data_IF_495828646099
#
_entry.id   IF_495828646099
#
_cell.length_a   1.000
_cell.length_b   1.000
_cell.length_c   1.000
_cell.angle_alpha   90.00
_cell.angle_beta   90.00
_cell.angle_gamma   90.00
#
_symmetry.space_group_name_H-M   'P 1'
#
loop_
_entity.id
_entity.type
_entity.pdbx_description
1 polymer ?
#
# COMPACT_ATOMS: atom_id res chain seq x y z
N UNK A 1 -11.88 -2.09 22.16
CA UNK A 1 -11.03 -4.14 22.22
C UNK A 1 -9.69 -3.59 21.96
N UNK A 2 -8.71 -3.88 23.18
CA UNK A 2 -7.37 -3.89 23.76
C UNK A 2 -6.92 -4.75 22.12
N UNK A 3 -7.17 -5.90 21.77
CA UNK A 3 -6.48 -6.56 20.49
C UNK A 3 -7.04 -6.17 19.27
N UNK A 4 -7.67 -5.08 19.14
CA UNK A 4 -8.06 -4.58 17.51
C UNK A 4 -6.91 -3.55 17.18
N UNK A 5 -6.38 -3.85 15.90
CA UNK A 5 -5.41 -2.71 15.04
C UNK A 5 -5.58 -1.73 15.27
N UNK A 6 -4.78 -0.85 15.19
CA UNK A 6 -5.14 0.62 14.73
C UNK A 6 -4.52 1.13 13.53
N UNK A 7 -5.21 1.12 12.52
CA UNK A 7 -4.38 2.07 11.47
C UNK A 7 -4.26 3.40 11.31
N UNK A 8 -2.73 3.60 10.54
CA UNK A 8 -2.98 4.60 11.18
C UNK A 8 -2.13 5.60 9.26
N UNK A 9 -2.50 6.69 9.18
CA UNK A 9 -1.45 7.08 7.93
C UNK A 9 -0.72 7.92 8.11
N UNK A 10 0.72 7.74 8.04
CA UNK A 10 1.80 8.40 8.60
C UNK A 10 1.53 10.27 7.72
N UNK A 11 0.86 10.83 7.38
CA UNK A 11 0.63 12.03 7.06
C UNK A 11 -0.07 12.52 7.87
N UNK A 12 -1.01 12.02 8.59
CA UNK A 12 -1.90 12.27 9.61
C UNK A 12 -1.60 12.32 10.96
N UNK A 13 -0.07 11.33 10.97
CA UNK A 13 0.00 11.07 12.38
C UNK A 13 1.74 11.04 12.12
N UNK A 14 2.10 12.24 11.70
CA UNK A 14 3.75 12.06 11.50
C UNK A 14 4.74 10.95 12.44
N UNK A 15 4.64 11.47 13.70
CA UNK A 15 5.34 11.29 14.28
C UNK A 15 5.62 9.61 14.95
N UNK A 16 4.69 8.45 13.69
CA UNK A 16 5.05 6.97 13.70
C UNK A 16 6.26 7.23 12.38
N UNK A 17 6.17 8.41 11.72
CA UNK A 17 7.30 8.43 10.57
C UNK A 17 8.54 7.38 10.61
N UNK A 18 8.70 7.42 11.83
CA UNK A 18 10.48 6.69 12.02
C UNK A 18 10.20 4.93 12.44
N UNK A 19 9.05 4.93 12.81
CA UNK A 19 8.53 3.64 13.03
C UNK A 19 7.95 2.76 11.61
N UNK A 20 7.06 3.68 10.98
CA UNK A 20 6.67 2.97 9.59
C UNK A 20 8.01 2.69 8.53
N UNK A 21 8.89 4.10 8.58
CA UNK A 21 9.73 3.89 7.58
C UNK A 21 11.41 2.07 7.89
N UNK A 22 11.32 1.77 9.29
CA UNK A 22 11.84 0.79 9.49
C UNK A 22 11.11 -0.82 9.21
N UNK A 23 9.80 -0.38 9.31
CA UNK A 23 9.00 -1.66 9.20
C UNK A 23 8.48 -1.59 7.57
N UNK A 24 8.61 -0.92 6.74
CA UNK A 24 9.10 -1.15 5.45
C UNK A 24 10.09 -1.72 5.10
N UNK A 25 11.64 -1.11 6.06
CA UNK A 25 12.53 -1.56 5.03
C UNK A 25 12.57 -3.31 5.49
N UNK A 26 12.43 -3.51 6.51
CA UNK A 26 12.42 -4.83 7.12
C UNK A 26 11.57 -5.66 6.46
N UNK A 27 10.42 -5.02 5.69
CA UNK A 27 9.50 -6.05 5.50
C UNK A 27 10.14 -6.72 3.58
N UNK A 28 10.82 -5.76 3.12
CA UNK A 28 11.33 -5.69 1.97
C UNK A 28 12.92 -5.70 1.63
N UNK A 29 13.82 -6.54 2.42
CA UNK A 29 15.31 -6.08 2.73
C UNK A 29 16.27 -5.96 1.49
N UNK A 30 15.61 -6.54 0.28
CA UNK A 30 16.38 -6.63 -0.84
C UNK A 30 16.23 -5.24 -1.42
N UNK A 31 15.26 -4.36 -1.61
CA UNK A 31 14.98 -2.95 -1.85
C UNK A 31 16.16 -1.88 -0.53
N UNK A 32 16.84 -1.03 -1.43
CA UNK A 32 17.42 0.09 -1.02
C UNK A 32 16.71 0.62 0.21
N UNK A 33 17.25 0.76 1.25
CA UNK A 33 16.05 1.48 2.56
C UNK A 33 16.36 2.92 2.28
N UNK A 34 17.17 3.21 1.29
CA UNK A 34 17.06 4.75 1.58
C UNK A 34 15.87 5.39 0.71
N UNK A 35 15.26 4.09 -0.31
CA UNK A 35 13.92 4.84 -0.95
C UNK A 35 12.70 4.59 -0.14
N UNK A 36 12.64 4.25 1.00
CA UNK A 36 11.20 4.34 1.73
C UNK A 36 11.69 4.78 2.64
N UNK A 37 12.87 4.76 2.97
CA UNK A 37 13.54 6.66 4.02
C UNK A 37 13.09 8.23 3.42
N UNK A 38 13.30 8.11 2.17
CA UNK A 38 13.13 9.21 1.35
C UNK A 38 11.04 9.80 1.15
N UNK A 39 11.10 8.44 0.70
CA UNK A 39 9.80 8.61 -0.34
C UNK A 39 8.65 8.47 1.15
N UNK A 40 8.62 8.29 2.21
CA UNK A 40 7.87 8.21 3.35
C UNK A 40 8.22 10.06 3.99
N UNK A 41 9.44 10.16 4.07
CA UNK A 41 10.02 11.05 5.18
C UNK A 41 9.58 12.54 3.91
N UNK A 42 8.99 12.23 2.85
CA UNK A 42 8.53 13.80 1.89
C UNK A 42 6.73 13.92 1.48
N UNK A 43 6.68 12.25 2.00
CA UNK A 43 5.34 12.27 1.90
C UNK A 43 4.72 13.27 2.90
N UNK A 44 5.19 13.16 4.25
CA UNK A 44 4.63 13.88 5.59
C UNK A 44 3.89 15.75 4.69
N UNK A 45 4.70 16.21 4.07
CA UNK A 45 4.36 17.80 3.34
C UNK A 45 4.28 17.58 2.23
N UNK A 46 3.86 16.68 1.38
CA UNK A 46 3.62 16.76 0.19
C UNK A 46 2.23 17.77 -0.33
N UNK A 47 2.33 18.63 -1.58
CA UNK A 47 0.94 19.13 -1.71
C UNK A 47 -0.09 18.01 -2.36
N UNK A 48 0.59 16.89 -3.19
CA UNK A 48 -0.48 16.19 -3.94
C UNK A 48 -1.83 15.04 -2.69
N UNK A 49 -2.13 14.16 -3.47
CA UNK A 49 -2.95 13.62 -2.43
C UNK A 49 -2.09 12.60 -2.59
N UNK A 50 -1.18 12.14 -3.16
CA UNK A 50 0.22 11.14 -3.21
C UNK A 50 1.38 11.55 -2.84
N UNK A 51 2.50 10.49 -2.31
CA UNK A 51 2.19 9.06 -1.49
C UNK A 51 0.94 8.92 -0.11
N UNK A 52 0.69 8.28 -0.08
CA UNK A 52 0.10 7.97 1.47
C UNK A 52 0.83 6.91 1.76
N UNK A 53 1.35 6.25 2.85
CA UNK A 53 1.75 5.28 3.81
C UNK A 53 0.98 5.03 4.74
N UNK A 54 0.66 3.64 5.06
CA UNK A 54 -0.39 3.37 6.16
C UNK A 54 0.11 2.57 6.72
N UNK A 55 0.28 2.09 8.14
CA UNK A 55 0.14 1.06 9.43
C UNK A 55 -0.48 0.60 10.01
N UNK A 56 -0.19 -0.53 10.68
CA UNK A 56 -1.28 -1.12 11.82
C UNK A 56 -0.54 -1.39 12.83
N UNK A 57 -1.06 -0.54 13.71
CA UNK A 57 -0.61 -0.77 15.36
C UNK A 57 -1.57 -1.94 16.02
N UNK A 58 -0.72 -2.56 16.99
CA UNK A 58 -1.23 -3.66 17.44
C UNK A 58 -0.56 -3.94 19.08
N UNK A 59 -1.32 -3.01 19.88
CA UNK A 59 -0.64 -3.03 21.38
C UNK A 59 1.27 -2.81 21.30
N UNK A 60 0.89 -1.22 20.98
CA UNK A 60 2.11 -0.84 20.14
C UNK A 60 3.11 -1.11 19.60
N UNK A 61 2.94 -2.56 18.78
CA UNK A 61 3.83 -2.77 18.19
C UNK A 61 3.17 -3.02 16.52
N UNK A 62 4.21 -2.66 15.32
CA UNK A 62 3.52 -2.61 13.84
C UNK A 62 3.43 -3.63 13.19
N UNK A 63 2.15 -4.26 12.83
CA UNK A 63 1.93 -5.62 12.27
C UNK A 63 1.77 -5.75 10.80
N UNK A 64 1.81 -4.47 10.49
CA UNK A 64 1.17 -4.66 8.73
C UNK A 64 1.48 -3.28 8.30
N UNK A 65 1.40 -2.80 6.58
CA UNK A 65 1.64 -1.78 6.03
C UNK A 65 1.14 -1.70 4.62
N UNK A 66 1.09 -0.96 4.17
CA UNK A 66 0.61 -1.16 2.61
C UNK A 66 0.96 0.93 1.98
N UNK A 67 1.01 1.01 0.99
CA UNK A 67 1.49 2.75 -0.04
C UNK A 67 0.39 2.86 -0.66
N UNK A 68 0.24 3.88 -1.04
CA UNK A 68 -0.90 4.06 -2.27
C UNK A 68 -0.42 5.47 -3.27
N UNK A 69 0.18 4.92 -4.13
CA UNK A 69 1.26 5.76 -4.97
C UNK A 69 1.00 5.46 -6.40
N UNK A 70 1.61 6.95 -7.03
CA UNK A 70 1.16 7.15 -8.76
C UNK A 70 1.89 5.99 -9.10
N UNK A 71 3.02 5.13 -9.29
CA UNK A 71 3.47 4.25 -9.86
C UNK A 71 4.10 3.16 -9.30
N UNK A 72 3.98 1.90 -9.22
CA UNK A 72 4.44 0.63 -8.86
C UNK A 72 5.79 -0.27 -9.26
N UNK A 73 6.75 1.10 -10.37
CA UNK A 73 8.18 0.73 -11.14
C UNK A 73 7.52 -0.09 -12.22
N UNK A 74 6.14 0.09 -12.72
CA UNK A 74 5.51 -0.77 -13.81
C UNK A 74 5.27 -0.13 -15.03
N UNK A 75 5.47 -0.72 -16.35
CA UNK A 75 5.31 -0.06 -17.15
C UNK A 75 4.22 0.52 -17.81
N UNK A 76 3.08 0.75 -17.35
CA UNK A 76 1.63 0.86 -17.40
C UNK A 76 1.57 2.41 -16.90
N UNK A 77 2.29 3.37 -16.96
CA UNK A 77 2.23 4.85 -16.39
C UNK A 77 0.83 5.57 -16.61
N UNK A 78 0.04 5.17 -17.64
CA UNK A 78 -0.87 6.08 -18.04
C UNK A 78 -2.07 5.17 -16.47
N UNK A 79 -1.84 4.58 -15.98
CA UNK A 79 -2.68 3.42 -14.89
C UNK A 79 -2.16 4.00 -13.76
N UNK A 80 -2.96 4.96 -12.62
CA UNK A 80 -2.77 5.36 -11.17
C UNK A 80 -4.28 5.66 -10.34
N UNK A 81 -4.07 5.46 -9.36
CA UNK A 81 -3.22 5.06 -8.72
C UNK A 81 -3.14 3.72 -7.92
N UNK A 82 -1.81 3.25 -7.18
CA UNK A 82 -1.25 1.63 -7.21
C UNK A 82 -1.74 1.53 -6.02
N UNK A 83 -1.58 0.59 -5.57
CA UNK A 83 -1.62 -0.19 -3.50
C UNK A 83 -0.47 -0.92 -3.88
N UNK A 84 0.47 -0.83 -3.41
CA UNK A 84 1.84 -0.90 -3.02
C UNK A 84 2.27 -1.46 -1.82
N UNK A 85 3.44 -2.48 -1.28
CA UNK A 85 4.41 -3.04 -0.20
C UNK A 85 3.02 -3.12 1.09
N UNK A 86 1.92 -4.12 0.50
CA UNK A 86 1.08 -4.75 1.22
C UNK A 86 1.76 -5.62 1.73
N UNK A 87 2.01 -5.64 3.33
CA UNK A 87 2.53 -6.79 4.03
C UNK A 87 1.44 -6.90 5.68
N UNK A 88 1.87 -7.71 6.38
CA UNK A 88 1.18 -8.19 7.06
C UNK A 88 2.05 -8.99 8.06
N UNK A 89 2.44 -8.98 9.15
CA UNK A 89 3.22 -9.60 10.11
C UNK A 89 2.85 -11.55 9.88
N UNK A 90 3.80 -12.07 9.59
CA UNK A 90 3.66 -13.15 9.49
C UNK A 90 2.79 -13.90 10.55
N UNK A 91 2.92 -13.70 12.22
CA UNK A 91 2.33 -14.17 12.76
C UNK A 91 1.06 -13.68 13.49
N UNK A 92 0.61 -12.39 12.21
CA UNK A 92 -0.63 -12.06 12.56
C UNK A 92 -1.42 -12.00 11.21
N UNK A 93 -1.26 -12.66 10.27
CA UNK A 93 -1.78 -13.11 9.08
C UNK A 93 -2.79 -14.28 9.38
N UNK A 94 -4.13 -13.97 8.62
CA UNK A 94 -5.23 -14.80 8.97
C UNK A 94 -6.40 -14.42 9.82
N UNK A 95 -6.06 -12.89 10.11
CA UNK A 95 -6.86 -12.01 11.01
C UNK A 95 -7.63 -10.82 10.27
N UNK A 96 -7.65 -11.15 8.95
CA UNK A 96 -8.45 -9.75 8.39
C UNK A 96 -7.38 -8.54 8.19
N UNK A 97 -6.07 -8.53 8.55
CA UNK A 97 -5.25 -7.34 8.44
C UNK A 97 -5.27 -6.88 7.23
N UNK A 98 -4.98 -7.69 6.38
CA UNK A 98 -4.64 -7.27 4.83
C UNK A 98 -5.85 -6.10 4.43
N UNK A 99 -7.02 -6.84 4.58
CA UNK A 99 -8.44 -6.23 4.26
C UNK A 99 -8.85 -4.91 4.39
N UNK A 100 -8.13 -4.97 5.96
CA UNK A 100 -8.22 -3.07 6.37
C UNK A 100 -7.32 -2.26 6.11
N UNK A 101 -6.30 -2.81 5.54
CA UNK A 101 -5.10 -1.59 4.84
C UNK A 101 -5.63 -1.54 3.44
N UNK A 102 -6.55 -2.37 2.74
CA UNK A 102 -6.67 -2.12 0.92
C UNK A 102 -8.24 -1.48 1.68
N UNK A 103 -8.96 -1.74 2.27
CA UNK A 103 -10.35 -0.87 2.24
C UNK A 103 -10.00 0.93 2.45
N UNK A 104 -9.00 0.85 3.53
CA UNK A 104 -8.11 2.32 3.53
C UNK A 104 -7.92 2.74 2.51
N UNK A 105 -6.93 1.74 1.30
CA UNK A 105 -6.29 2.69 0.06
C UNK A 105 -7.43 2.72 -0.58
N UNK A 106 -8.33 1.77 -0.73
CA UNK A 106 -9.67 2.06 -1.87
C UNK A 106 -10.61 3.56 -1.17
N UNK A 107 -10.33 3.37 0.10
CA UNK A 107 -10.80 4.54 0.19
C UNK A 107 -10.79 6.15 0.20
N UNK A 108 -9.48 6.09 0.70
CA UNK A 108 -8.66 7.22 0.45
C UNK A 108 -8.09 7.77 -1.62
N UNK A 109 -8.22 6.74 -1.81
CA UNK A 109 -7.70 6.85 -3.80
C UNK A 109 -9.14 7.61 -3.69
N UNK A 110 -10.68 6.92 -3.53
CA UNK A 110 -11.90 7.19 -3.94
C UNK A 110 -12.31 8.84 -3.24
N UNK A 111 -11.85 9.07 -2.07
CA UNK A 111 -11.88 10.45 -1.44
C UNK A 111 -10.67 11.33 -2.43
N UNK A 112 -9.90 11.29 -2.89
CA UNK A 112 -8.79 11.74 -3.65
C UNK A 112 -9.43 12.60 -5.27
N UNK A 113 -10.38 11.30 -5.63
CA UNK A 113 -11.27 12.37 -7.02
C UNK A 113 -10.54 10.91 -7.88
N UNK A 114 -9.76 9.77 -7.37
CA UNK A 114 -9.80 8.41 -8.26
C UNK A 114 -10.95 7.64 -8.46
N UNK A 115 -11.38 6.57 -9.68
CA UNK A 115 -12.34 5.98 -9.98
C UNK A 115 -11.83 4.31 -9.95
N UNK A 116 -10.43 4.09 -10.04
CA UNK A 116 -9.94 2.36 -10.20
C UNK A 116 -8.76 3.28 -9.33
N UNK A 117 -8.78 1.75 -8.93
CA UNK A 117 -7.10 1.60 -7.96
C UNK A 117 -6.36 0.27 -8.82
N UNK A 118 -5.16 0.42 -8.75
CA UNK A 118 -4.71 -0.63 -9.12
C UNK A 118 -3.24 -1.27 -8.28
N UNK A 119 -3.41 -2.59 -8.41
CA UNK A 119 -2.15 -3.79 -7.67
C UNK A 119 -1.57 -4.22 -8.80
N UNK A 120 -0.46 -4.79 -8.42
CA UNK A 120 0.17 -5.42 -9.09
C UNK A 120 0.73 -6.57 -8.35
N UNK A 121 1.26 -7.63 -8.59
CA UNK A 121 1.29 -8.83 -8.13
C UNK A 121 1.95 -10.30 -9.00
N UNK A 122 2.89 -11.38 -8.24
CA UNK A 122 2.78 -12.53 -9.40
C UNK A 122 2.31 -13.08 -8.92
N UNK A 123 1.19 -13.30 -7.75
CA UNK A 123 0.56 -14.13 -7.46
C UNK A 123 -1.15 -14.17 -8.06
N UNK A 124 -1.78 -14.87 -7.98
CA UNK A 124 -3.40 -14.99 -8.35
C UNK A 124 -3.89 -15.42 -6.78
N UNK A 125 -5.37 -15.17 -6.62
CA UNK A 125 -6.20 -15.08 -5.98
C UNK A 125 -5.78 -14.30 -4.77
N UNK A 126 -4.99 -13.46 -4.80
CA UNK A 126 -5.01 -12.66 -3.39
C UNK A 126 -5.43 -11.47 -3.82
N UNK A 127 -5.99 -10.58 -4.83
CA UNK A 127 -6.88 -9.54 -4.72
C UNK A 127 -7.90 -9.71 -4.99
N UNK A 128 -8.13 -10.74 -6.02
CA UNK A 128 -9.37 -10.91 -6.40
C UNK A 128 -10.94 -10.76 -5.18
N UNK A 129 -10.52 -11.80 -4.24
CA UNK A 129 -11.31 -11.71 -3.04
C UNK A 129 -11.26 -10.33 -2.40
N UNK A 130 -10.65 -8.98 -2.83
CA UNK A 130 -11.47 -7.56 -2.33
C UNK A 130 -11.59 -7.16 -3.17
N UNK A 131 -12.35 -7.32 -4.81
CA UNK A 131 -12.87 -7.07 -5.65
C UNK A 131 -11.98 -6.29 -6.77
N UNK A 132 -10.61 -6.40 -6.90
CA UNK A 132 -10.67 -6.11 -8.06
C UNK A 132 -10.25 -7.45 -9.11
N UNK A 133 -10.05 -7.07 -10.08
CA UNK A 133 -10.29 -8.08 -11.06
C UNK A 133 -8.69 -7.76 -12.05
N UNK A 134 -8.63 -9.25 -12.73
CA UNK A 134 -7.23 -9.13 -13.92
C UNK A 134 -7.41 -7.85 -14.98
N UNK A 135 -6.67 -7.39 -15.45
CA UNK A 135 -6.62 -6.13 -16.07
C UNK A 135 -5.47 -6.70 -17.46
N UNK A 136 -4.13 -6.65 -17.03
CA UNK A 136 -3.35 -7.00 -17.72
C UNK A 136 -1.92 -7.54 -17.68
N UNK A 137 -0.61 -7.66 -18.08
CA UNK A 137 0.32 -7.76 -17.56
C UNK A 137 1.22 -6.34 -17.59
N UNK A 138 1.70 -6.39 -16.90
CA UNK A 138 3.04 -5.07 -17.45
C UNK A 138 4.50 -5.24 -16.84
N UNK A 139 5.70 -4.73 -17.24
CA UNK A 139 7.09 -4.97 -16.84
C UNK A 139 7.36 -3.75 -16.09
N UNK A 140 8.46 -4.25 -15.62
CA UNK A 140 9.32 -3.72 -14.18
C UNK A 140 10.09 -3.55 -14.87
N UNK A 141 11.32 -2.30 -14.94
CA UNK A 141 12.33 -2.05 -15.35
C UNK A 141 13.61 -2.68 -15.23
N UNK A 142 13.65 -3.78 -14.18
CA UNK A 142 14.48 -4.94 -13.55
C UNK A 142 14.24 -6.14 -14.63
N UNK A 143 13.14 -6.26 -15.54
CA UNK A 143 13.10 -7.48 -16.60
C UNK A 143 12.24 -8.28 -16.11
N UNK A 144 11.47 -7.92 -15.03
CA UNK A 144 10.37 -9.23 -14.47
C UNK A 144 8.79 -8.36 -14.84
N UNK A 145 7.91 -9.00 -15.24
CA UNK A 145 6.85 -8.80 -15.50
C UNK A 145 5.98 -9.12 -14.11
N UNK A 146 4.67 -8.69 -14.26
CA UNK A 146 3.64 -8.68 -12.80
C UNK A 146 2.50 -8.58 -13.57
N UNK A 147 1.31 -9.29 -12.75
CA UNK A 147 0.12 -9.72 -12.97
C UNK A 147 -0.44 -8.04 -12.77
N UNK A 148 -1.32 -7.58 -12.89
CA UNK A 148 -2.11 -5.94 -13.03
C UNK A 148 -3.29 -6.01 -12.69
N UNK A 149 -3.79 -5.71 -11.61
CA UNK A 149 -5.18 -6.09 -10.98
C UNK A 149 -6.13 -4.83 -10.82
N UNK A 150 -7.25 -4.67 -11.08
CA UNK A 150 -8.06 -2.96 -11.18
C UNK A 150 -9.28 -2.83 -9.87
N UNK A 151 -9.49 -1.91 -9.17
CA UNK A 151 -10.90 -2.44 -8.53
C UNK A 151 -11.46 -1.04 -8.86
N UNK A 152 -12.71 -0.96 -9.39
CA UNK A 152 -13.33 0.10 -9.70
C UNK A 152 -13.95 0.79 -7.64
N UNK A 153 -13.51 1.74 -8.27
CA UNK A 153 -13.86 3.04 -7.20
C UNK A 153 -14.94 3.63 -6.65
N UNK A 154 -15.81 3.47 -5.48
CA UNK A 154 -17.19 3.78 -5.23
C UNK A 154 -17.14 5.70 -4.99
N UNK A 155 -17.77 5.99 -5.38
CA UNK A 155 -17.74 7.82 -5.37
C UNK A 155 -17.97 8.13 -4.08
N UNK A 156 -17.32 9.00 -3.27
CA UNK A 156 -17.73 9.33 -2.01
C UNK A 156 -18.11 10.84 -1.78
#
# INVERSE_FOLDING_TARGET
>A
NLSEPQLVSVREQPEYAAAAIAYFQQSWPEILPEMYADAIGHSLKAPQALPQWYVLIEQDELVGCAGLISNDFISRMDLYPWLCALHVTEAKCGRGYARLLIERCQHDAARAGFDTLYSCTDSEGLYERYGFGFLAEGWHPWGETSRIYQCPLQAI
#
